data_IF_383141986668
#
_entry.id   IF_383141986668
#
_cell.length_a   1.000
_cell.length_b   1.000
_cell.length_c   1.000
_cell.angle_alpha   90.00
_cell.angle_beta   90.00
_cell.angle_gamma   90.00
#
_symmetry.space_group_name_H-M   'P 1'
#
loop_
_entity.id
_entity.type
_entity.pdbx_description
1 polymer ?
2 non-polymer ?
3 non-polymer ?
4 non-polymer ?
5 water ?
#
# COMPACT_ATOMS: atom_id res chain seq x y z
N UNK A 19 14.71 5.96 -31.13
CA UNK A 19 13.81 5.54 -30.04
C UNK A 19 12.63 6.48 -29.83
N UNK A 20 11.55 5.97 -29.24
CA UNK A 20 10.28 6.70 -29.19
C UNK A 20 10.29 7.73 -28.06
N UNK A 21 9.43 8.76 -28.20
CA UNK A 21 9.39 9.94 -27.33
C UNK A 21 7.93 10.22 -26.95
N UNK A 22 7.70 10.71 -25.73
CA UNK A 22 6.35 11.00 -25.22
C UNK A 22 6.39 12.30 -24.45
N UNK A 23 5.73 13.36 -24.97
CA UNK A 23 5.57 14.61 -24.23
C UNK A 23 6.93 15.22 -23.89
N UNK A 24 7.85 15.20 -24.87
CA UNK A 24 9.19 15.78 -24.72
C UNK A 24 10.23 14.87 -24.08
N UNK A 25 9.82 13.70 -23.56
CA UNK A 25 10.68 12.83 -22.76
C UNK A 25 10.94 11.52 -23.50
N UNK A 26 12.21 11.05 -23.53
CA UNK A 26 12.58 9.71 -24.04
C UNK A 26 11.77 8.63 -23.28
N UNK A 27 11.07 7.74 -24.00
CA UNK A 27 10.34 6.62 -23.39
C UNK A 27 10.59 5.40 -24.27
N UNK A 28 11.72 4.76 -24.02
CA UNK A 28 12.38 3.89 -24.96
C UNK A 28 12.15 2.45 -24.65
N UNK A 29 11.06 1.93 -25.15
CA UNK A 29 10.60 0.60 -24.76
C UNK A 29 10.50 -0.35 -25.94
N UNK A 30 10.33 0.19 -27.15
CA UNK A 30 10.21 -0.62 -28.36
C UNK A 30 11.44 -1.47 -28.58
N UNK A 31 11.43 -2.33 -29.61
CA UNK A 31 10.35 -2.55 -30.59
C UNK A 31 9.15 -3.37 -30.10
N UNK A 32 9.26 -4.03 -28.95
CA UNK A 32 8.16 -4.89 -28.46
C UNK A 32 6.94 -4.05 -28.11
N UNK A 33 7.15 -2.89 -27.53
CA UNK A 33 6.06 -2.03 -27.06
C UNK A 33 5.96 -0.74 -27.89
N UNK A 34 4.79 -0.52 -28.52
CA UNK A 34 4.57 0.57 -29.47
C UNK A 34 3.27 1.34 -29.11
N UNK A 35 3.03 2.48 -29.80
CA UNK A 35 1.77 3.21 -29.72
C UNK A 35 1.58 3.68 -28.28
N UNK A 36 2.52 4.47 -27.81
CA UNK A 36 2.55 4.93 -26.42
C UNK A 36 1.53 6.04 -26.23
N UNK A 37 0.86 6.02 -25.08
CA UNK A 37 -0.04 7.09 -24.68
C UNK A 37 0.30 7.48 -23.25
N UNK A 38 0.62 8.75 -23.05
CA UNK A 38 0.98 9.30 -21.75
C UNK A 38 -0.21 9.14 -20.78
N UNK A 39 -0.05 8.32 -19.71
CA UNK A 39 -1.05 8.22 -18.65
C UNK A 39 -0.79 9.34 -17.64
N UNK A 40 0.44 9.46 -17.15
CA UNK A 40 0.75 10.42 -16.11
C UNK A 40 2.15 10.31 -15.57
N UNK A 41 2.34 10.79 -14.33
CA UNK A 41 3.62 10.72 -13.64
C UNK A 41 3.59 9.70 -12.51
N UNK A 42 4.78 9.25 -12.13
CA UNK A 42 5.01 8.46 -10.92
C UNK A 42 6.16 9.02 -10.10
N UNK A 43 6.72 8.20 -9.19
CA UNK A 43 7.74 8.69 -8.25
C UNK A 43 9.11 8.90 -8.92
N UNK A 44 9.47 8.02 -9.88
CA UNK A 44 10.78 8.11 -10.54
C UNK A 44 10.71 8.34 -12.03
N UNK A 45 9.52 8.63 -12.56
CA UNK A 45 9.37 8.90 -13.98
C UNK A 45 7.96 8.77 -14.48
N UNK A 46 7.81 9.06 -15.75
CA UNK A 46 6.57 8.93 -16.52
C UNK A 46 5.98 7.50 -16.56
N UNK A 47 4.64 7.40 -16.54
CA UNK A 47 3.89 6.17 -16.81
C UNK A 47 3.12 6.34 -18.13
N UNK A 48 3.18 5.33 -19.01
CA UNK A 48 2.48 5.26 -20.31
C UNK A 48 1.79 3.92 -20.48
N UNK A 49 0.73 3.86 -21.29
CA UNK A 49 0.26 2.59 -21.84
C UNK A 49 0.95 2.33 -23.16
N UNK A 50 1.02 1.07 -23.56
CA UNK A 50 1.67 0.70 -24.83
C UNK A 50 1.09 -0.60 -25.32
N UNK A 51 1.17 -0.85 -26.62
CA UNK A 51 0.72 -2.12 -27.18
C UNK A 51 1.85 -3.14 -27.13
N UNK A 52 1.62 -4.29 -26.49
CA UNK A 52 2.61 -5.34 -26.38
C UNK A 52 2.42 -6.17 -27.64
N UNK A 53 3.40 -6.11 -28.56
CA UNK A 53 3.26 -6.86 -29.81
C UNK A 53 3.45 -8.38 -29.66
N UNK A 54 3.88 -8.89 -28.47
CA UNK A 54 4.05 -10.33 -28.30
C UNK A 54 2.74 -10.94 -27.78
N UNK A 55 2.21 -10.39 -26.68
CA UNK A 55 0.95 -10.86 -26.09
C UNK A 55 -0.30 -10.19 -26.67
N UNK A 56 -0.15 -9.24 -27.59
CA UNK A 56 -1.25 -8.65 -28.36
C UNK A 56 -2.31 -7.99 -27.48
N UNK A 57 -1.86 -7.29 -26.43
CA UNK A 57 -2.69 -6.53 -25.51
C UNK A 57 -1.95 -5.26 -25.12
N UNK A 58 -2.69 -4.22 -24.71
CA UNK A 58 -2.07 -3.06 -24.14
C UNK A 58 -1.64 -3.39 -22.70
N UNK A 59 -0.52 -2.77 -22.30
CA UNK A 59 0.11 -2.92 -21.00
C UNK A 59 0.38 -1.54 -20.42
N UNK A 60 0.72 -1.46 -19.13
CA UNK A 60 1.19 -0.25 -18.51
C UNK A 60 2.74 -0.35 -18.38
N UNK A 61 3.45 0.77 -18.59
CA UNK A 61 4.90 0.81 -18.43
C UNK A 61 5.30 2.00 -17.59
N UNK A 62 6.06 1.78 -16.51
CA UNK A 62 6.59 2.90 -15.75
C UNK A 62 8.09 3.04 -15.98
N UNK A 63 8.54 4.29 -16.20
CA UNK A 63 9.96 4.62 -16.38
C UNK A 63 10.56 4.98 -15.04
N UNK A 64 11.72 4.37 -14.68
CA UNK A 64 12.47 4.66 -13.48
C UNK A 64 13.80 5.23 -13.97
N UNK A 65 14.08 6.49 -13.64
CA UNK A 65 15.38 7.13 -13.91
C UNK A 65 16.15 7.30 -12.62
N UNK A 66 17.49 7.10 -12.66
CA UNK A 66 18.29 7.36 -11.46
C UNK A 66 18.36 8.90 -11.22
N UNK A 67 18.54 9.31 -9.97
CA UNK A 67 18.67 10.75 -9.65
C UNK A 67 20.15 11.15 -9.53
N UNK A 68 20.52 12.31 -10.12
CA UNK A 68 21.88 12.85 -10.07
C UNK A 68 22.89 11.84 -10.69
N UNK A 69 23.87 11.25 -9.93
CA UNK A 69 24.98 10.47 -10.53
C UNK A 69 24.85 8.96 -10.27
N UNK A 70 24.12 8.27 -11.17
CA UNK A 70 23.95 6.81 -11.16
C UNK A 70 23.39 6.33 -9.82
N UNK A 71 22.46 7.11 -9.26
CA UNK A 71 21.96 6.89 -7.92
C UNK A 71 20.49 6.49 -8.02
N UNK A 72 20.23 5.21 -7.84
CA UNK A 72 18.87 4.71 -7.77
C UNK A 72 18.35 4.78 -6.33
N UNK A 73 17.07 4.41 -6.14
CA UNK A 73 16.41 4.44 -4.84
C UNK A 73 16.24 3.01 -4.38
N UNK A 74 16.53 2.72 -3.11
CA UNK A 74 16.37 1.36 -2.54
C UNK A 74 14.94 0.88 -2.70
N UNK A 75 13.97 1.80 -2.77
CA UNK A 75 12.55 1.42 -2.85
C UNK A 75 12.27 0.74 -4.19
N UNK A 76 13.04 1.09 -5.26
CA UNK A 76 12.89 0.42 -6.56
C UNK A 76 13.32 -1.01 -6.44
N UNK A 77 14.45 -1.26 -5.80
CA UNK A 77 14.92 -2.62 -5.59
C UNK A 77 13.97 -3.42 -4.71
N UNK A 78 13.56 -2.83 -3.58
CA UNK A 78 12.60 -3.44 -2.65
C UNK A 78 11.34 -3.94 -3.40
N UNK A 79 10.76 -3.10 -4.24
CA UNK A 79 9.52 -3.42 -4.91
C UNK A 79 9.77 -4.49 -5.91
N UNK A 80 10.85 -4.36 -6.73
CA UNK A 80 11.13 -5.41 -7.72
C UNK A 80 11.30 -6.78 -7.02
N UNK A 81 12.09 -6.85 -5.94
CA UNK A 81 12.32 -8.11 -5.25
C UNK A 81 10.98 -8.74 -4.78
N UNK A 82 10.15 -7.93 -4.13
CA UNK A 82 8.87 -8.43 -3.60
C UNK A 82 7.94 -8.86 -4.75
N UNK A 83 7.73 -8.03 -5.74
CA UNK A 83 6.77 -8.32 -6.81
C UNK A 83 7.18 -9.47 -7.69
N UNK A 84 8.48 -9.68 -7.87
CA UNK A 84 8.93 -10.88 -8.55
C UNK A 84 8.73 -12.13 -7.74
N UNK A 85 8.75 -12.06 -6.39
CA UNK A 85 8.53 -13.23 -5.54
C UNK A 85 7.08 -13.57 -5.38
N UNK A 86 6.24 -12.58 -5.36
CA UNK A 86 4.81 -12.77 -5.10
C UNK A 86 4.10 -13.16 -6.35
N UNK A 87 3.12 -14.03 -6.19
CA UNK A 87 2.24 -14.39 -7.27
C UNK A 87 0.82 -14.54 -6.70
N UNK A 88 -0.04 -13.53 -6.97
CA UNK A 88 -1.39 -13.51 -6.42
C UNK A 88 -2.31 -12.68 -7.30
N UNK A 89 -3.55 -13.13 -7.48
CA UNK A 89 -4.51 -12.44 -8.31
C UNK A 89 -4.80 -11.01 -7.89
N UNK A 90 -4.67 -10.69 -6.58
CA UNK A 90 -4.96 -9.37 -6.12
C UNK A 90 -3.72 -8.54 -5.81
N UNK A 91 -2.56 -8.92 -6.40
CA UNK A 91 -1.34 -8.17 -6.26
C UNK A 91 -0.79 -7.98 -7.68
N UNK A 92 -0.44 -6.76 -8.01
CA UNK A 92 0.11 -6.45 -9.35
C UNK A 92 1.41 -7.25 -9.56
N UNK A 93 1.55 -7.79 -10.74
CA UNK A 93 2.75 -8.55 -11.07
C UNK A 93 3.71 -7.69 -11.86
N UNK A 94 4.90 -8.18 -12.13
CA UNK A 94 5.79 -7.55 -13.14
C UNK A 94 5.85 -8.50 -14.33
N UNK A 95 5.41 -8.05 -15.49
CA UNK A 95 5.38 -8.86 -16.70
C UNK A 95 6.74 -8.85 -17.41
N UNK A 96 7.44 -7.70 -17.37
CA UNK A 96 8.71 -7.54 -18.08
C UNK A 96 9.48 -6.37 -17.47
N UNK A 97 10.82 -6.37 -17.63
CA UNK A 97 11.65 -5.25 -17.20
C UNK A 97 12.61 -4.98 -18.35
N UNK A 98 12.66 -3.73 -18.82
CA UNK A 98 13.50 -3.32 -19.94
C UNK A 98 14.65 -2.48 -19.39
N UNK A 99 15.90 -2.85 -19.73
CA UNK A 99 17.06 -2.05 -19.38
C UNK A 99 18.21 -2.43 -20.35
N UNK A 100 19.27 -1.68 -20.33
CA UNK A 100 20.44 -1.97 -21.21
C UNK A 100 21.09 -3.28 -20.81
N UNK A 101 21.82 -3.93 -21.73
CA UNK A 101 22.40 -5.26 -21.40
C UNK A 101 23.57 -5.31 -20.43
N UNK A 102 24.17 -4.16 -20.09
CA UNK A 102 25.32 -4.07 -19.22
C UNK A 102 25.09 -3.02 -18.21
N UNK A 103 25.76 -3.16 -17.04
CA UNK A 103 25.70 -2.15 -15.97
C UNK A 103 26.17 -0.81 -16.47
N UNK A 104 27.25 -0.78 -17.27
CA UNK A 104 27.84 0.47 -17.74
C UNK A 104 26.85 1.25 -18.59
N UNK A 105 26.06 0.53 -19.39
CA UNK A 105 25.05 1.18 -20.25
C UNK A 105 23.69 1.40 -19.57
N UNK A 106 23.44 0.74 -18.44
CA UNK A 106 22.17 0.81 -17.73
C UNK A 106 21.94 2.24 -17.25
N UNK A 107 20.79 2.81 -17.59
CA UNK A 107 20.35 4.11 -17.07
C UNK A 107 18.86 3.95 -16.70
N UNK A 108 17.91 4.14 -17.60
CA UNK A 108 16.50 4.01 -17.26
C UNK A 108 16.14 2.54 -17.20
N UNK A 109 15.22 2.22 -16.29
CA UNK A 109 14.64 0.90 -16.13
C UNK A 109 13.12 1.06 -16.38
N UNK A 110 12.56 0.29 -17.26
CA UNK A 110 11.11 0.31 -17.52
C UNK A 110 10.47 -0.96 -16.99
N UNK A 111 9.39 -0.80 -16.22
CA UNK A 111 8.73 -1.93 -15.61
C UNK A 111 7.38 -2.08 -16.27
N UNK A 112 7.14 -3.22 -16.87
CA UNK A 112 5.91 -3.50 -17.63
C UNK A 112 4.96 -4.28 -16.72
N UNK A 113 3.68 -3.85 -16.66
CA UNK A 113 2.67 -4.52 -15.83
C UNK A 113 1.34 -4.54 -16.56
N UNK A 114 0.42 -5.41 -16.10
CA UNK A 114 -0.96 -5.42 -16.60
C UNK A 114 -1.58 -4.01 -16.63
N UNK A 115 -2.29 -3.70 -17.72
CA UNK A 115 -2.97 -2.44 -17.83
C UNK A 115 -4.24 -2.53 -17.00
N UNK A 116 -4.49 -1.53 -16.15
CA UNK A 116 -5.69 -1.48 -15.32
C UNK A 116 -6.42 -0.18 -15.65
N UNK A 117 -7.72 -0.23 -15.92
CA UNK A 117 -8.58 0.92 -16.33
C UNK A 117 -8.39 2.10 -15.41
N UNK A 118 -8.39 1.83 -14.07
CA UNK A 118 -8.47 2.91 -13.12
C UNK A 118 -7.85 2.47 -11.78
N UNK A 119 -8.07 3.28 -10.75
CA UNK A 119 -7.67 2.99 -9.38
C UNK A 119 -8.73 3.51 -8.46
N UNK A 120 -8.72 3.08 -7.17
CA UNK A 120 -9.82 3.44 -6.29
C UNK A 120 -9.79 4.95 -5.97
N UNK A 121 -8.62 5.63 -6.01
CA UNK A 121 -8.60 7.09 -5.79
C UNK A 121 -9.42 7.80 -6.88
N UNK A 122 -9.15 7.48 -8.11
CA UNK A 122 -9.90 8.08 -9.26
C UNK A 122 -11.36 7.72 -9.19
N UNK A 123 -11.63 6.45 -8.86
CA UNK A 123 -13.03 6.02 -8.86
C UNK A 123 -13.79 6.75 -7.74
N UNK A 124 -13.19 6.92 -6.57
CA UNK A 124 -13.90 7.61 -5.48
C UNK A 124 -14.07 9.12 -5.75
N UNK A 125 -13.25 9.72 -6.57
CA UNK A 125 -13.43 11.17 -6.83
C UNK A 125 -14.69 11.40 -7.72
N UNK A 126 -15.07 10.38 -8.53
CA UNK A 126 -16.04 10.48 -9.59
C UNK A 126 -17.35 9.63 -9.39
N UNK A 127 -17.30 8.55 -8.59
CA UNK A 127 -18.34 7.52 -8.61
C UNK A 127 -18.84 7.14 -7.22
N UNK A 128 -20.14 7.09 -7.01
CA UNK A 128 -20.75 6.45 -5.86
C UNK A 128 -20.61 4.92 -6.01
N UNK A 129 -20.15 4.26 -4.97
CA UNK A 129 -20.09 2.80 -4.95
C UNK A 129 -21.36 2.16 -4.41
N UNK A 130 -21.87 1.12 -5.07
CA UNK A 130 -22.91 0.31 -4.47
C UNK A 130 -22.36 -0.43 -3.27
N UNK A 131 -23.25 -0.86 -2.32
CA UNK A 131 -22.80 -1.71 -1.24
C UNK A 131 -22.15 -2.98 -1.78
N UNK A 132 -22.68 -3.51 -2.92
CA UNK A 132 -22.07 -4.70 -3.51
C UNK A 132 -20.64 -4.45 -3.97
N UNK A 133 -20.37 -3.27 -4.57
CA UNK A 133 -19.03 -2.95 -4.99
C UNK A 133 -18.09 -2.77 -3.78
N UNK A 134 -18.58 -2.09 -2.71
CA UNK A 134 -17.76 -1.86 -1.50
C UNK A 134 -17.37 -3.23 -0.90
N UNK A 135 -18.34 -4.13 -0.82
CA UNK A 135 -18.14 -5.47 -0.28
C UNK A 135 -17.08 -6.25 -1.10
N UNK A 136 -17.24 -6.25 -2.42
CA UNK A 136 -16.33 -6.93 -3.31
C UNK A 136 -14.90 -6.35 -3.30
N UNK A 137 -14.79 -5.03 -3.36
CA UNK A 137 -13.49 -4.35 -3.24
C UNK A 137 -12.81 -4.71 -1.93
N UNK A 138 -13.56 -4.60 -0.81
CA UNK A 138 -12.98 -4.90 0.50
C UNK A 138 -12.50 -6.34 0.57
N UNK A 139 -13.32 -7.26 0.03
CA UNK A 139 -12.92 -8.70 0.00
C UNK A 139 -11.56 -8.86 -0.71
N UNK A 140 -11.43 -8.22 -1.89
CA UNK A 140 -10.24 -8.44 -2.72
C UNK A 140 -9.01 -7.77 -2.04
N UNK A 141 -9.19 -6.60 -1.37
CA UNK A 141 -8.11 -5.96 -0.63
C UNK A 141 -7.61 -6.93 0.44
N UNK A 142 -8.56 -7.50 1.20
CA UNK A 142 -8.16 -8.36 2.31
C UNK A 142 -7.58 -9.70 1.80
N UNK A 143 -8.07 -10.21 0.70
CA UNK A 143 -7.58 -11.47 0.10
C UNK A 143 -6.09 -11.24 -0.32
N UNK A 144 -5.79 -10.12 -1.01
CA UNK A 144 -4.40 -9.80 -1.34
C UNK A 144 -3.54 -9.59 -0.10
N UNK A 145 -4.10 -8.86 0.88
CA UNK A 145 -3.39 -8.57 2.14
C UNK A 145 -3.09 -9.86 2.90
N UNK A 146 -4.01 -10.82 2.84
CA UNK A 146 -3.76 -12.13 3.52
C UNK A 146 -2.46 -12.74 2.97
N UNK A 147 -2.30 -12.71 1.65
CA UNK A 147 -1.10 -13.27 1.02
C UNK A 147 0.15 -12.49 1.42
N UNK A 148 0.09 -11.17 1.37
CA UNK A 148 1.20 -10.30 1.77
C UNK A 148 1.63 -10.61 3.22
N UNK A 149 0.67 -10.61 4.14
CA UNK A 149 0.98 -10.86 5.55
C UNK A 149 1.44 -12.31 5.76
N UNK A 150 0.93 -13.27 4.97
CA UNK A 150 1.39 -14.65 5.10
C UNK A 150 2.89 -14.79 4.72
N UNK A 151 3.41 -13.86 3.92
CA UNK A 151 4.84 -13.82 3.55
C UNK A 151 5.66 -13.04 4.57
N UNK A 152 5.06 -12.66 5.71
CA UNK A 152 5.67 -11.87 6.75
C UNK A 152 6.04 -10.47 6.27
N UNK A 153 5.30 -9.93 5.27
CA UNK A 153 5.55 -8.62 4.70
C UNK A 153 4.41 -7.70 5.08
N UNK A 154 4.75 -6.45 5.29
CA UNK A 154 3.82 -5.33 5.53
C UNK A 154 3.86 -4.45 4.33
N UNK A 155 2.69 -4.02 3.83
CA UNK A 155 2.68 -3.13 2.70
C UNK A 155 3.11 -1.72 3.11
N UNK A 156 2.46 -1.19 4.16
CA UNK A 156 2.78 0.04 4.88
C UNK A 156 2.34 1.30 4.16
N UNK A 157 1.74 1.23 2.96
CA UNK A 157 1.21 2.43 2.33
C UNK A 157 -0.05 2.16 1.53
N UNK A 158 -0.91 1.36 2.12
CA UNK A 158 -2.22 1.10 1.54
C UNK A 158 -3.06 2.37 1.57
N UNK A 159 -3.63 2.67 0.42
CA UNK A 159 -4.49 3.83 0.21
C UNK A 159 -5.18 3.67 -1.15
N UNK A 160 -6.24 4.43 -1.41
CA UNK A 160 -6.98 4.23 -2.65
C UNK A 160 -6.16 4.24 -3.94
N UNK A 161 -5.16 5.15 -4.07
CA UNK A 161 -4.39 5.23 -5.32
C UNK A 161 -3.50 3.99 -5.55
N UNK A 162 -3.28 3.18 -4.49
CA UNK A 162 -2.50 1.95 -4.60
C UNK A 162 -3.33 0.68 -4.80
N UNK A 163 -4.59 0.87 -5.15
CA UNK A 163 -5.52 -0.19 -5.48
C UNK A 163 -6.02 0.02 -6.88
N UNK A 164 -5.47 -0.76 -7.79
CA UNK A 164 -5.80 -0.73 -9.21
C UNK A 164 -7.03 -1.56 -9.50
N UNK A 165 -7.90 -1.05 -10.46
CA UNK A 165 -9.09 -1.76 -10.88
C UNK A 165 -9.15 -1.84 -12.37
N UNK A 166 -9.60 -2.94 -12.87
CA UNK A 166 -9.82 -3.14 -14.31
C UNK A 166 -11.30 -2.90 -14.67
N UNK A 167 -11.68 -3.07 -15.96
CA UNK A 167 -13.06 -2.70 -16.36
C UNK A 167 -14.12 -3.58 -15.73
N UNK A 168 -13.74 -4.78 -15.21
CA UNK A 168 -14.65 -5.65 -14.53
C UNK A 168 -14.50 -5.60 -13.00
N UNK A 169 -13.84 -4.55 -12.50
CA UNK A 169 -13.67 -4.35 -11.05
C UNK A 169 -12.82 -5.41 -10.34
N UNK A 170 -11.99 -6.12 -11.06
CA UNK A 170 -10.91 -6.90 -10.42
C UNK A 170 -9.88 -5.90 -9.87
N UNK A 171 -9.40 -6.18 -8.65
CA UNK A 171 -8.61 -5.28 -7.88
C UNK A 171 -7.24 -5.86 -7.63
N UNK A 172 -6.22 -5.03 -7.80
CA UNK A 172 -4.82 -5.40 -7.55
C UNK A 172 -4.07 -4.34 -6.74
N UNK A 173 -3.44 -4.79 -5.68
CA UNK A 173 -2.68 -3.92 -4.83
C UNK A 173 -1.31 -3.64 -5.54
N UNK A 174 -0.87 -2.42 -5.45
CA UNK A 174 0.40 -1.99 -6.06
C UNK A 174 1.17 -1.10 -5.08
N UNK A 175 2.36 -0.71 -5.51
CA UNK A 175 3.33 0.12 -4.83
C UNK A 175 3.87 -0.49 -3.55
N UNK A 176 4.87 -1.31 -3.69
CA UNK A 176 5.54 -1.95 -2.55
C UNK A 176 6.88 -1.25 -2.14
N UNK A 177 7.02 0.01 -2.50
CA UNK A 177 8.16 0.86 -2.15
C UNK A 177 8.42 1.12 -0.68
N UNK A 178 7.39 1.11 0.16
CA UNK A 178 7.54 1.26 1.61
C UNK A 178 7.39 -0.08 2.36
N UNK A 179 7.24 -1.21 1.65
CA UNK A 179 7.00 -2.48 2.29
C UNK A 179 8.23 -2.91 3.15
N UNK A 180 7.97 -3.69 4.19
CA UNK A 180 9.03 -4.20 5.06
C UNK A 180 8.67 -5.56 5.54
N UNK A 181 9.66 -6.36 5.95
CA UNK A 181 9.41 -7.58 6.66
C UNK A 181 8.94 -7.21 8.07
N UNK A 182 7.91 -7.89 8.54
CA UNK A 182 7.38 -7.62 9.89
C UNK A 182 8.43 -7.85 10.97
N UNK A 183 8.37 -7.00 12.00
CA UNK A 183 9.39 -7.02 13.07
C UNK A 183 8.75 -6.48 14.34
N UNK A 184 7.74 -7.20 14.84
CA UNK A 184 7.04 -6.69 16.03
C UNK A 184 7.92 -6.46 17.25
N UNK A 185 8.98 -7.28 17.46
CA UNK A 185 9.88 -7.05 18.62
C UNK A 185 10.63 -5.74 18.56
N UNK A 186 10.75 -5.13 17.37
CA UNK A 186 11.43 -3.85 17.19
C UNK A 186 10.44 -2.70 16.80
N UNK A 187 9.15 -2.85 17.15
CA UNK A 187 8.16 -1.85 16.78
C UNK A 187 8.19 -0.58 17.62
N UNK A 188 8.75 -0.63 18.84
CA UNK A 188 8.59 0.52 19.74
C UNK A 188 9.50 1.65 19.41
N UNK A 189 8.97 2.86 19.61
CA UNK A 189 9.71 4.10 19.36
C UNK A 189 9.13 5.20 20.28
N UNK A 190 9.78 6.36 20.31
CA UNK A 190 9.32 7.50 21.08
C UNK A 190 8.17 8.22 20.40
N UNK A 191 7.65 9.18 21.11
CA UNK A 191 6.52 10.03 20.73
C UNK A 191 6.97 10.97 19.59
N UNK A 192 6.10 11.19 18.61
CA UNK A 192 6.37 12.08 17.46
C UNK A 192 7.57 11.65 16.62
N UNK A 193 7.72 10.34 16.40
CA UNK A 193 8.76 9.82 15.52
C UNK A 193 8.31 10.02 14.09
N UNK A 194 9.19 10.57 13.26
CA UNK A 194 8.82 10.88 11.87
C UNK A 194 8.48 9.57 11.12
N UNK A 195 7.55 9.67 10.20
CA UNK A 195 7.08 8.49 9.47
C UNK A 195 6.96 8.82 7.97
N UNK A 196 7.18 7.82 7.09
CA UNK A 196 7.23 8.04 5.62
C UNK A 196 5.83 7.85 4.91
N UNK A 197 5.04 6.88 5.37
CA UNK A 197 3.81 6.51 4.67
C UNK A 197 2.74 7.59 4.71
N UNK A 198 1.82 7.56 3.75
CA UNK A 198 0.82 8.60 3.50
C UNK A 198 0.01 8.96 4.75
N UNK A 199 -0.04 10.24 5.11
CA UNK A 199 -0.52 10.66 6.44
C UNK A 199 -1.96 10.20 6.78
N UNK A 200 -2.93 10.36 5.86
CA UNK A 200 -4.33 10.12 6.20
C UNK A 200 -4.60 8.64 6.55
N UNK A 201 -3.69 7.74 6.21
CA UNK A 201 -3.97 6.30 6.42
C UNK A 201 -3.11 5.73 7.55
N UNK A 202 -2.41 6.59 8.33
CA UNK A 202 -1.55 6.19 9.42
C UNK A 202 -2.33 5.86 10.67
N UNK A 203 -2.05 4.72 11.27
CA UNK A 203 -2.67 4.27 12.48
C UNK A 203 -2.27 5.25 13.63
N UNK A 204 -3.10 5.35 14.67
CA UNK A 204 -2.80 6.31 15.75
C UNK A 204 -1.45 6.06 16.43
N UNK A 205 -1.07 4.76 16.58
CA UNK A 205 0.15 4.40 17.28
C UNK A 205 1.40 4.91 16.57
N UNK A 206 1.34 5.18 15.25
CA UNK A 206 2.52 5.76 14.56
C UNK A 206 2.95 7.08 15.20
N UNK A 207 1.98 7.89 15.61
CA UNK A 207 2.24 9.18 16.24
C UNK A 207 2.64 9.07 17.69
N UNK A 208 2.48 7.92 18.30
CA UNK A 208 2.64 7.76 19.72
C UNK A 208 3.85 6.92 20.06
N UNK A 209 3.93 5.68 19.53
CA UNK A 209 4.96 4.75 19.95
C UNK A 209 5.30 3.64 18.99
N UNK A 210 4.99 3.76 17.69
CA UNK A 210 5.13 2.66 16.76
C UNK A 210 5.88 3.05 15.52
N UNK A 211 6.83 2.19 15.11
CA UNK A 211 7.53 2.31 13.84
C UNK A 211 6.77 1.69 12.63
N UNK A 212 5.56 1.13 12.82
CA UNK A 212 4.83 0.52 11.71
C UNK A 212 5.45 -0.79 11.25
N UNK A 213 5.95 -1.56 12.22
CA UNK A 213 6.57 -2.85 11.95
C UNK A 213 5.68 -4.06 12.27
N UNK A 214 4.36 -3.84 12.45
CA UNK A 214 3.44 -4.95 12.74
C UNK A 214 2.29 -4.92 11.78
N UNK A 215 1.70 -6.09 11.54
CA UNK A 215 0.60 -6.27 10.61
C UNK A 215 -0.60 -5.35 10.86
N UNK A 216 -0.85 -5.03 12.16
CA UNK A 216 -1.95 -4.15 12.56
C UNK A 216 -1.88 -2.78 11.88
N UNK A 217 -0.68 -2.39 11.36
CA UNK A 217 -0.54 -1.08 10.68
C UNK A 217 -1.36 -1.06 9.34
N UNK A 218 -1.35 -2.18 8.65
CA UNK A 218 -2.02 -2.32 7.41
C UNK A 218 -3.51 -2.46 7.58
N UNK A 219 -3.97 -3.15 8.61
CA UNK A 219 -5.41 -3.24 8.89
C UNK A 219 -6.03 -1.88 9.13
N UNK A 220 -5.31 -0.98 9.86
CA UNK A 220 -5.80 0.36 10.08
C UNK A 220 -6.01 1.06 8.74
N UNK A 221 -5.04 0.97 7.81
CA UNK A 221 -5.15 1.62 6.51
C UNK A 221 -6.39 1.04 5.77
N UNK A 222 -6.60 -0.27 5.83
CA UNK A 222 -7.80 -0.87 5.19
C UNK A 222 -9.06 -0.32 5.77
N UNK A 223 -9.11 -0.17 7.09
CA UNK A 223 -10.27 0.42 7.75
C UNK A 223 -10.53 1.84 7.22
N UNK A 224 -9.46 2.63 7.03
CA UNK A 224 -9.60 3.98 6.49
C UNK A 224 -10.16 3.92 5.06
N UNK A 225 -9.71 2.94 4.27
CA UNK A 225 -10.18 2.79 2.91
C UNK A 225 -11.62 2.40 2.88
N UNK A 226 -12.05 1.47 3.76
CA UNK A 226 -13.46 1.11 3.86
C UNK A 226 -14.34 2.33 4.17
N UNK A 227 -13.96 3.10 5.18
CA UNK A 227 -14.69 4.32 5.50
C UNK A 227 -14.78 5.26 4.29
N UNK A 228 -13.69 5.40 3.53
CA UNK A 228 -13.64 6.27 2.38
C UNK A 228 -14.57 5.76 1.27
N UNK A 229 -14.67 4.43 1.12
CA UNK A 229 -15.60 3.84 0.16
C UNK A 229 -17.07 4.11 0.54
N UNK A 230 -17.36 4.15 1.83
CA UNK A 230 -18.72 4.38 2.30
C UNK A 230 -19.20 5.79 2.04
N UNK A 231 -18.30 6.78 2.11
CA UNK A 231 -18.71 8.18 1.93
C UNK A 231 -18.07 8.98 0.80
N UNK A 232 -17.11 8.42 0.05
CA UNK A 232 -16.28 9.11 -0.91
C UNK A 232 -15.44 10.22 -0.36
N UNK A 233 -15.16 10.24 0.93
CA UNK A 233 -14.33 11.28 1.53
C UNK A 233 -13.37 10.57 2.45
N UNK A 234 -12.12 11.02 2.56
CA UNK A 234 -11.22 10.44 3.57
C UNK A 234 -11.76 10.65 4.97
N UNK A 235 -11.69 9.62 5.79
CA UNK A 235 -12.27 9.73 7.13
C UNK A 235 -11.44 10.63 8.05
N UNK A 236 -10.10 10.62 7.91
CA UNK A 236 -9.17 11.29 8.80
C UNK A 236 -8.16 12.14 7.98
N UNK A 237 -8.64 13.21 7.37
CA UNK A 237 -7.76 14.03 6.52
C UNK A 237 -6.91 15.02 7.29
N UNK A 238 -5.93 14.50 8.02
CA UNK A 238 -5.06 15.37 8.82
C UNK A 238 -4.26 16.29 7.93
N UNK A 239 -4.05 17.52 8.38
CA UNK A 239 -3.24 18.47 7.63
C UNK A 239 -1.75 18.49 7.99
N UNK A 240 -1.40 17.87 9.11
CA UNK A 240 -0.03 17.78 9.52
C UNK A 240 0.07 16.63 10.51
N UNK A 241 1.31 16.27 10.86
CA UNK A 241 1.61 15.07 11.61
C UNK A 241 0.69 14.83 12.81
N UNK A 242 0.61 15.79 13.78
CA UNK A 242 -0.18 15.55 15.01
C UNK A 242 -1.67 15.73 14.80
N UNK A 243 -2.05 16.54 13.81
CA UNK A 243 -3.47 16.72 13.47
C UNK A 243 -4.08 15.41 13.02
N UNK A 244 -3.27 14.51 12.45
CA UNK A 244 -3.77 13.20 12.05
C UNK A 244 -4.33 12.46 13.29
N UNK A 245 -3.58 12.53 14.41
CA UNK A 245 -4.04 11.89 15.64
C UNK A 245 -5.33 12.54 16.17
N UNK A 246 -5.43 13.86 16.08
CA UNK A 246 -6.56 14.55 16.67
C UNK A 246 -7.85 14.24 15.82
N UNK A 247 -7.71 14.07 14.48
CA UNK A 247 -8.83 13.60 13.63
C UNK A 247 -9.31 12.22 14.11
N UNK A 248 -8.38 11.35 14.36
CA UNK A 248 -8.69 9.96 14.82
C UNK A 248 -9.46 9.99 16.14
N UNK A 249 -8.91 10.75 17.13
CA UNK A 249 -9.56 10.87 18.44
C UNK A 249 -10.90 11.59 18.35
N UNK A 250 -11.05 12.49 17.40
CA UNK A 250 -12.31 13.20 17.21
C UNK A 250 -13.45 12.32 16.79
N UNK A 251 -13.14 11.12 16.25
CA UNK A 251 -14.18 10.14 15.90
C UNK A 251 -14.23 8.98 16.87
N UNK A 252 -13.07 8.34 17.19
CA UNK A 252 -13.09 7.23 18.15
C UNK A 252 -13.35 7.66 19.60
N UNK A 253 -13.07 8.91 19.89
CA UNK A 253 -13.16 9.43 21.23
C UNK A 253 -11.89 9.17 21.99
N UNK A 254 -11.84 9.70 23.24
CA UNK A 254 -10.69 9.48 24.07
C UNK A 254 -10.43 8.00 24.33
N UNK A 255 -9.16 7.56 24.27
CA UNK A 255 -8.88 6.17 24.65
C UNK A 255 -9.18 5.89 26.12
N UNK A 256 -9.55 4.67 26.33
CA UNK A 256 -9.85 4.19 27.67
C UNK A 256 -8.64 4.14 28.53
N UNK A 257 -8.86 4.08 29.85
CA UNK A 257 -7.72 3.89 30.76
C UNK A 257 -6.87 2.65 30.37
N UNK A 258 -7.54 1.52 30.09
CA UNK A 258 -6.82 0.30 29.75
C UNK A 258 -5.94 0.50 28.51
N UNK A 259 -6.50 1.17 27.46
CA UNK A 259 -5.74 1.37 26.25
C UNK A 259 -4.62 2.36 26.45
N UNK A 260 -4.82 3.33 27.33
CA UNK A 260 -3.72 4.25 27.68
C UNK A 260 -2.64 3.58 28.48
N UNK A 261 -3.00 2.72 29.41
CA UNK A 261 -2.01 1.94 30.17
C UNK A 261 -1.12 1.09 29.30
N UNK A 262 -1.58 0.70 28.11
CA UNK A 262 -0.72 -0.01 27.15
C UNK A 262 0.39 0.85 26.56
N UNK A 263 0.27 2.18 26.62
CA UNK A 263 1.27 3.06 26.08
C UNK A 263 2.24 3.37 27.23
N UNK A 264 3.36 2.68 27.29
CA UNK A 264 4.30 2.87 28.43
C UNK A 264 5.11 4.15 28.30
N UNK A 265 5.40 4.59 27.06
CA UNK A 265 6.17 5.81 26.86
C UNK A 265 5.48 7.03 27.50
N UNK A 266 6.15 7.71 28.41
CA UNK A 266 5.50 8.79 29.17
C UNK A 266 5.14 9.99 28.34
N UNK A 267 5.96 10.40 27.37
CA UNK A 267 5.64 11.59 26.59
C UNK A 267 4.36 11.31 25.77
N UNK A 268 4.27 10.12 25.16
CA UNK A 268 3.04 9.77 24.41
C UNK A 268 1.83 9.69 25.33
N UNK A 269 1.98 8.96 26.50
CA UNK A 269 0.88 8.80 27.47
C UNK A 269 0.36 10.15 27.93
N UNK A 270 1.26 11.00 28.37
CA UNK A 270 0.94 12.29 28.94
C UNK A 270 0.37 13.25 27.94
N UNK A 271 0.81 13.13 26.65
CA UNK A 271 0.12 13.90 25.61
C UNK A 271 -1.38 13.54 25.58
N UNK A 272 -1.69 12.25 25.55
CA UNK A 272 -3.09 11.83 25.47
C UNK A 272 -3.83 12.27 26.75
N UNK A 273 -3.17 12.18 27.90
CA UNK A 273 -3.83 12.62 29.16
C UNK A 273 -4.11 14.11 29.21
N UNK A 274 -3.36 14.89 28.40
CA UNK A 274 -3.49 16.33 28.37
C UNK A 274 -4.70 16.83 27.61
N UNK A 275 -5.29 15.97 26.79
CA UNK A 275 -6.34 16.37 25.91
C UNK A 275 -7.65 16.40 26.64
N UNK A 276 -8.54 17.32 26.27
CA UNK A 276 -9.92 17.23 26.75
C UNK A 276 -10.56 15.93 26.38
N UNK A 277 -11.55 15.51 27.16
CA UNK A 277 -12.35 14.34 26.88
C UNK A 277 -13.06 14.60 25.49
N UNK A 278 -13.04 13.58 24.63
CA UNK A 278 -13.62 13.62 23.28
C UNK A 278 -14.57 12.45 23.24
N UNK A 279 -15.83 12.76 22.78
CA UNK A 279 -16.85 11.76 22.70
C UNK A 279 -16.65 10.90 21.43
N UNK A 280 -17.06 9.68 21.49
CA UNK A 280 -17.06 8.79 20.31
C UNK A 280 -18.16 9.28 19.36
N UNK A 281 -17.89 9.26 18.06
CA UNK A 281 -18.90 9.59 17.07
C UNK A 281 -19.42 8.21 16.60
N UNK A 282 -20.71 7.90 16.81
CA UNK A 282 -21.23 6.59 16.35
C UNK A 282 -21.08 6.41 14.85
N UNK A 283 -20.67 5.19 14.43
CA UNK A 283 -20.42 4.93 13.03
C UNK A 283 -21.68 5.14 12.19
N UNK A 284 -22.83 4.78 12.73
CA UNK A 284 -24.09 4.91 11.99
C UNK A 284 -24.51 6.39 11.78
N UNK A 285 -23.98 7.32 12.60
CA UNK A 285 -24.20 8.73 12.39
C UNK A 285 -23.29 9.30 11.32
N UNK A 286 -22.02 8.83 11.25
CA UNK A 286 -21.10 9.22 10.19
C UNK A 286 -21.46 8.65 8.85
N UNK A 287 -22.06 7.39 8.86
CA UNK A 287 -22.33 6.63 7.65
C UNK A 287 -23.75 6.13 7.72
N UNK A 288 -24.69 7.09 7.65
CA UNK A 288 -26.11 6.72 7.79
C UNK A 288 -26.68 5.81 6.70
N UNK A 289 -26.04 5.74 5.54
CA UNK A 289 -26.43 4.85 4.43
C UNK A 289 -25.72 3.48 4.41
N UNK A 290 -24.79 3.22 5.35
CA UNK A 290 -23.97 2.02 5.31
C UNK A 290 -24.67 0.78 5.82
N UNK A 291 -24.30 -0.35 5.28
CA UNK A 291 -24.70 -1.64 5.78
C UNK A 291 -24.23 -1.84 7.25
N UNK A 292 -25.09 -2.33 8.16
CA UNK A 292 -24.75 -2.46 9.55
C UNK A 292 -23.56 -3.44 9.75
N UNK A 293 -23.47 -4.50 8.95
CA UNK A 293 -22.38 -5.45 9.07
C UNK A 293 -21.05 -4.77 8.61
N UNK A 294 -21.12 -3.91 7.58
CA UNK A 294 -19.90 -3.16 7.13
C UNK A 294 -19.39 -2.29 8.30
N UNK A 295 -20.32 -1.66 9.06
CA UNK A 295 -19.92 -0.78 10.16
C UNK A 295 -19.37 -1.55 11.33
N UNK A 296 -19.87 -2.77 11.60
CA UNK A 296 -19.32 -3.61 12.66
C UNK A 296 -17.85 -3.99 12.30
N UNK A 297 -17.61 -4.33 11.02
CA UNK A 297 -16.24 -4.67 10.60
C UNK A 297 -15.36 -3.43 10.62
N UNK A 298 -15.91 -2.27 10.20
CA UNK A 298 -15.11 -1.02 10.22
C UNK A 298 -14.63 -0.71 11.65
N UNK A 299 -15.56 -0.88 12.60
CA UNK A 299 -15.29 -0.63 14.02
C UNK A 299 -14.10 -1.49 14.49
N UNK A 300 -14.08 -2.74 14.04
CA UNK A 300 -13.02 -3.65 14.42
C UNK A 300 -11.67 -3.38 13.77
N UNK A 301 -11.66 -2.82 12.56
CA UNK A 301 -10.41 -2.44 11.90
C UNK A 301 -9.90 -1.12 12.48
N UNK A 302 -10.81 -0.20 12.81
CA UNK A 302 -10.43 1.10 13.35
C UNK A 302 -10.46 1.11 14.86
N UNK A 303 -9.80 0.15 15.45
CA UNK A 303 -9.67 0.06 16.87
C UNK A 303 -8.38 0.80 17.25
N UNK A 304 -8.44 1.62 18.29
CA UNK A 304 -7.30 2.42 18.76
C UNK A 304 -6.11 1.54 19.16
N UNK A 305 -6.38 0.53 19.98
CA UNK A 305 -5.36 -0.32 20.55
C UNK A 305 -4.98 -1.34 19.44
N UNK A 306 -3.74 -1.30 18.91
CA UNK A 306 -3.39 -2.22 17.81
C UNK A 306 -3.45 -3.68 18.22
N UNK A 307 -3.27 -3.99 19.52
CA UNK A 307 -3.39 -5.38 19.98
C UNK A 307 -4.82 -5.94 19.92
N UNK A 308 -5.85 -5.05 19.99
CA UNK A 308 -7.28 -5.39 19.98
C UNK A 308 -7.82 -5.35 18.54
N UNK A 309 -7.02 -4.83 17.59
CA UNK A 309 -7.44 -4.64 16.22
C UNK A 309 -7.59 -5.97 15.51
N UNK A 310 -8.63 -6.10 14.69
CA UNK A 310 -8.91 -7.38 14.01
C UNK A 310 -7.71 -7.71 13.06
N UNK A 311 -7.38 -9.06 12.88
CA UNK A 311 -6.34 -9.48 11.95
C UNK A 311 -6.95 -9.78 10.59
N UNK A 312 -6.11 -9.87 9.55
CA UNK A 312 -6.65 -10.02 8.18
C UNK A 312 -7.57 -11.23 8.02
N UNK A 313 -7.19 -12.39 8.57
CA UNK A 313 -7.97 -13.60 8.38
C UNK A 313 -9.31 -13.53 9.12
N UNK A 314 -9.33 -12.85 10.30
CA UNK A 314 -10.59 -12.61 10.99
C UNK A 314 -11.51 -11.69 10.25
N UNK A 315 -10.92 -10.68 9.59
CA UNK A 315 -11.69 -9.75 8.78
C UNK A 315 -12.34 -10.48 7.63
N UNK A 316 -11.60 -11.35 6.95
CA UNK A 316 -12.18 -12.15 5.87
C UNK A 316 -13.36 -12.99 6.33
N UNK A 317 -13.29 -13.51 7.56
CA UNK A 317 -14.32 -14.36 8.13
C UNK A 317 -15.50 -13.59 8.75
N UNK A 318 -15.47 -12.24 8.66
CA UNK A 318 -16.54 -11.43 9.23
C UNK A 318 -17.81 -11.57 8.44
N UNK A 319 -19.00 -11.56 9.11
CA UNK A 319 -20.25 -11.69 8.39
C UNK A 319 -20.44 -10.78 7.19
N UNK A 320 -19.84 -9.56 7.19
CA UNK A 320 -20.00 -8.67 6.05
C UNK A 320 -19.54 -9.32 4.74
N UNK A 321 -18.52 -10.22 4.82
CA UNK A 321 -17.88 -10.79 3.63
C UNK A 321 -18.33 -12.26 3.37
N UNK A 322 -19.42 -12.70 4.03
CA UNK A 322 -19.90 -14.08 3.98
C UNK A 322 -20.14 -14.55 2.56
N UNK A 323 -20.57 -13.65 1.65
CA UNK A 323 -20.80 -14.08 0.26
C UNK A 323 -19.57 -14.53 -0.48
N UNK A 324 -18.37 -14.05 -0.03
CA UNK A 324 -17.13 -14.22 -0.72
C UNK A 324 -16.19 -15.18 0.05
N UNK A 325 -16.28 -15.20 1.37
CA UNK A 325 -15.26 -15.87 2.20
C UNK A 325 -15.12 -17.33 1.84
N UNK A 326 -13.91 -17.72 1.50
CA UNK A 326 -13.62 -19.11 1.17
C UNK A 326 -12.17 -19.33 1.38
N UNK A 327 -11.73 -19.76 2.59
CA UNK A 327 -10.29 -19.79 2.85
C UNK A 327 -9.50 -20.69 1.96
N UNK A 328 -10.13 -21.71 1.35
CA UNK A 328 -9.42 -22.57 0.39
C UNK A 328 -9.11 -21.84 -0.90
N UNK A 329 -9.80 -20.70 -1.15
CA UNK A 329 -9.56 -19.89 -2.33
C UNK A 329 -8.95 -18.54 -1.99
N UNK A 330 -8.17 -18.50 -0.89
CA UNK A 330 -7.51 -17.33 -0.39
C UNK A 330 -6.08 -17.78 -0.08
N UNK A 331 -5.28 -17.92 -1.15
CA UNK A 331 -3.94 -18.50 -1.01
C UNK A 331 -2.98 -17.72 -0.18
N UNK A 332 -2.02 -18.47 0.34
CA UNK A 332 -0.93 -17.88 1.11
C UNK A 332 0.39 -18.13 0.42
N UNK A 333 1.41 -17.41 0.83
CA UNK A 333 2.73 -17.50 0.24
C UNK A 333 3.41 -18.86 0.66
N UNK A 334 4.20 -19.45 -0.21
CA UNK A 334 4.92 -20.71 0.01
C UNK A 334 5.96 -20.59 1.14
N UNK A 335 6.58 -19.41 1.25
CA UNK A 335 7.52 -19.18 2.34
C UNK A 335 7.59 -17.75 2.78
N UNK A 336 8.03 -17.45 4.03
CA UNK A 336 8.24 -16.05 4.42
C UNK A 336 9.28 -15.39 3.51
N UNK A 337 9.11 -14.11 3.25
CA UNK A 337 9.94 -13.33 2.38
C UNK A 337 11.06 -12.80 3.24
N UNK A 338 12.31 -12.78 2.71
CA UNK A 338 13.45 -12.24 3.44
C UNK A 338 14.30 -11.38 2.55
N UNK A 339 14.78 -10.25 3.10
CA UNK A 339 15.75 -9.42 2.42
C UNK A 339 17.14 -10.00 2.70
N UNK A 340 17.90 -10.28 1.64
CA UNK A 340 19.24 -10.86 1.74
C UNK A 340 20.21 -9.79 2.28
N UNK A 341 20.16 -8.57 1.68
CA UNK A 341 20.86 -7.39 2.18
C UNK A 341 19.91 -6.45 2.91
N UNK A 342 20.43 -5.66 3.86
CA UNK A 342 19.68 -4.57 4.47
C UNK A 342 19.75 -3.39 3.48
N UNK A 343 18.63 -3.07 2.83
CA UNK A 343 18.65 -2.19 1.67
C UNK A 343 18.88 -0.66 1.96
N UNK A 344 18.94 -0.25 3.24
CA UNK A 344 19.29 1.14 3.60
C UNK A 344 20.82 1.33 3.81
N UNK A 345 21.55 0.24 4.04
CA UNK A 345 23.01 0.25 4.22
C UNK A 345 23.77 0.56 2.92
N UNK A 346 23.12 0.47 1.74
CA UNK A 346 23.85 0.19 0.52
C UNK A 346 24.52 1.40 -0.14
N UNK A 347 25.83 1.27 -0.47
CA UNK A 347 26.46 2.21 -1.41
C UNK A 347 25.74 2.22 -2.78
N UNK A 348 25.73 3.37 -3.45
CA UNK A 348 24.95 3.53 -4.69
C UNK A 348 25.41 2.56 -5.80
N UNK A 349 26.71 2.21 -5.83
CA UNK A 349 27.21 1.25 -6.82
C UNK A 349 26.67 -0.15 -6.56
N UNK A 350 26.57 -0.51 -5.28
CA UNK A 350 26.08 -1.82 -4.91
C UNK A 350 24.57 -1.89 -5.23
N UNK A 351 23.82 -0.79 -5.05
CA UNK A 351 22.39 -0.79 -5.32
C UNK A 351 22.16 -0.92 -6.82
N UNK A 352 22.86 -0.13 -7.66
CA UNK A 352 22.78 -0.35 -9.12
C UNK A 352 23.07 -1.79 -9.53
N UNK A 353 24.18 -2.38 -8.99
CA UNK A 353 24.52 -3.79 -9.24
C UNK A 353 23.37 -4.73 -8.89
N UNK A 354 22.77 -4.55 -7.71
CA UNK A 354 21.66 -5.39 -7.29
C UNK A 354 20.41 -5.25 -8.17
N UNK A 355 20.07 -4.04 -8.59
CA UNK A 355 18.98 -3.84 -9.54
C UNK A 355 19.26 -4.54 -10.86
N UNK A 356 20.47 -4.37 -11.38
CA UNK A 356 20.88 -5.06 -12.59
C UNK A 356 20.70 -6.60 -12.45
N UNK A 357 21.18 -7.15 -11.32
CA UNK A 357 21.06 -8.57 -11.08
C UNK A 357 19.62 -9.03 -10.91
N UNK A 358 18.81 -8.27 -10.16
CA UNK A 358 17.40 -8.66 -9.93
C UNK A 358 16.57 -8.66 -11.23
N UNK A 359 16.97 -7.84 -12.21
CA UNK A 359 16.20 -7.69 -13.44
C UNK A 359 16.73 -8.59 -14.59
N UNK A 360 17.78 -9.38 -14.35
CA UNK A 360 18.44 -10.23 -15.36
C UNK A 360 17.52 -11.21 -16.04
N UNK A 361 16.47 -11.71 -15.35
CA UNK A 361 15.65 -12.79 -15.93
C UNK A 361 14.86 -12.39 -17.15
N UNK A 362 14.68 -11.07 -17.36
CA UNK A 362 13.94 -10.55 -18.47
C UNK A 362 14.81 -10.29 -19.70
N UNK A 363 16.12 -10.59 -19.65
CA UNK A 363 16.96 -10.40 -20.81
C UNK A 363 16.82 -11.66 -21.71
N UNK A 364 16.99 -11.55 -23.03
CA UNK A 364 16.87 -12.74 -23.91
C UNK A 364 18.20 -13.48 -24.11
X LIG B 1 4.10 14.50 7.99
X LIG B 1 2.81 14.35 8.74
X LIG B 1 4.99 15.42 8.78
X LIG B 1 3.85 15.04 6.62
X LIG B 1 4.83 13.23 7.90
X LIG C 1 4.83 -1.33 33.49
X LIG C 1 5.95 -2.12 33.10
X LIG C 1 5.23 0.14 33.73
X LIG C 1 4.07 0.95 33.90
X LIG D 1 -18.88 13.05 -7.86
X LIG D 1 -19.63 13.42 -9.02
X LIG D 1 -19.43 11.74 -7.26
X LIG D 1 -18.73 11.42 -6.07
X LIG E 1 11.06 2.73 5.68
X LIG E 1 10.03 1.96 4.98
X LIG E 1 10.66 2.93 7.10
X LIG E 1 12.32 1.96 5.58
X LIG E 1 11.22 4.05 5.04
X LIG F 1 0.60 1.53 -7.53
X LIG F 1 0.45 2.31 -8.82
X LIG F 1 0.90 1.54 -10.06
X LIG F 1 0.35 3.45 -11.57
X LIG F 1 -0.97 3.71 -12.27
X LIG F 1 -0.94 -0.39 -14.39
X LIG F 1 -0.20 -0.99 -13.38
X LIG F 1 0.30 -0.22 -12.36
X LIG F 1 0.04 1.15 -12.35
X LIG F 1 1.60 0.53 -9.93
X LIG F 1 0.53 2.01 -11.32
X LIG F 1 -1.05 2.99 -13.50
X LIG F 1 -0.72 1.68 -13.41
X LIG F 1 -1.21 0.92 -14.41
X LIG F 1 0.58 2.17 -6.78
X LIG F 1 1.48 1.09 -7.51
X LIG F 1 0.98 3.14 -8.75
X LIG F 1 -0.49 2.57 -8.93
X LIG F 1 0.36 3.93 -10.71
X LIG F 1 1.08 3.79 -12.11
X LIG F 1 -1.72 3.43 -11.69
X LIG F 1 -1.06 4.67 -12.46
X LIG F 1 -1.29 -0.94 -15.09
X LIG F 1 -0.03 -1.94 -13.41
X LIG F 1 0.82 -0.62 -11.67
X LIG G 1 -1.78 -3.34 26.91
X LIG G 1 -2.65 -4.54 27.24
X LIG G 1 -3.56 -4.98 26.11
X LIG G 1 -4.99 -6.17 27.75
X LIG G 1 -6.18 -7.13 27.78
X LIG G 1 -6.66 -8.01 23.48
X LIG G 1 -5.37 -7.64 23.18
X LIG G 1 -4.63 -6.95 24.11
X LIG G 1 -5.20 -6.67 25.35
X LIG G 1 -3.48 -4.47 24.99
X LIG G 1 -4.49 -5.97 26.37
X LIG G 1 -7.12 -6.86 26.74
X LIG G 1 -6.50 -7.10 25.56
X LIG G 1 -7.24 -7.76 24.66
X LIG G 1 -1.23 -3.54 26.11
X LIG G 1 -1.17 -3.15 27.66
X LIG G 1 -3.21 -4.30 28.02
X LIG G 1 -2.08 -5.28 27.50
X LIG G 1 -4.26 -6.53 28.31
X LIG G 1 -5.26 -5.31 28.13
X LIG G 1 -5.85 -8.05 27.70
X LIG G 1 -6.63 -7.05 28.65
X LIG G 1 -7.16 -8.49 22.82
X LIG G 1 -5.00 -7.84 22.32
X LIG G 1 -3.73 -6.69 23.92
#
# INVERSE_FOLDING_TARGET
MAHHHHHHMAAAAAAGAGPEMVRGQVFDVGPRYTNLSYIGEGAYGMVCSAYDNVNKVRVAIKKISPFEHQTYCQRTLREIKILLRFRHENIIGINDIIRAPTIEQMKDVYIVQDLMETDLYKLLKTQHLSNDHICYFLYQILRGLKYIHSANVLHRDLKPSNLLLNTTCDLKICDFGLARVADPDHDHTGFLTEYVATRWYRAPEIMLNSKGYTKSIDIWSVGCILAEMLSNRPIFPGKHYLDQLNHILGILGSPSQEDLNCIINLKARNYLLSLPHKNKVPWNRLFPNADSKALDLLDKMLTFNPHKRIEVEQALAHPYLEQYYDPSDEPIAEAPFKFDMELDDLPKEKLKELIFEETARFQPGYRS
SO4 S O1 O2 O3 O4
EDO C1 O1 C2 O2
EDO C1 O1 C2 O2
SO4 S O1 O2 O3 O4
NX0 C1 C2 C3 C6 C7 C11 C12 C13 C14 O4 N5 O8 C9 N10 H15 H16 H17 H25 H18 H19 H21 H20 H22 H23 H24
NX0 C1 C2 C3 C6 C7 C11 C12 C13 C14 O4 N5 O8 C9 N10 H15 H16 H17 H25 H18 H19 H21 H20 H22 H23 H24
#
